data_IF_489460758254
#
_entry.id   IF_489460758254
#
_cell.length_a   1.000
_cell.length_b   1.000
_cell.length_c   1.000
_cell.angle_alpha   90.00
_cell.angle_beta   90.00
_cell.angle_gamma   90.00
#
_symmetry.space_group_name_H-M   'P 1'
#
loop_
_entity.id
_entity.type
_entity.pdbx_description
1 polymer ?
#
# COMPACT_ATOMS: atom_id res chain seq x y z
N UNK A 1 -19.00 4.90 0.41
CA UNK A 1 -18.35 3.91 0.11
C UNK A 1 -18.93 2.60 -0.70
N UNK A 2 -18.69 2.61 -1.41
CA UNK A 2 -19.64 0.54 -1.62
C UNK A 2 -18.71 -0.13 -1.11
N UNK A 3 -19.59 -1.42 -0.43
CA UNK A 3 -18.98 -2.61 -0.28
C UNK A 3 -18.75 -3.51 -1.46
N UNK A 4 -17.49 -3.96 -1.41
CA UNK A 4 -17.65 -4.97 -2.76
C UNK A 4 -17.25 -6.26 -2.06
N UNK A 5 -17.47 -7.21 -3.12
CA UNK A 5 -16.76 -9.09 -2.57
C UNK A 5 -16.21 -9.25 -3.76
N UNK A 6 -14.81 -9.49 -3.83
CA UNK A 6 -14.18 -9.80 -2.49
C UNK A 6 -13.78 -8.02 -2.19
N UNK A 7 -13.68 -7.69 -0.80
CA UNK A 7 -13.36 -6.23 -0.40
C UNK A 7 -11.83 -6.08 -1.20
N UNK A 8 -11.74 -4.37 -0.78
CA UNK A 8 -10.80 -3.90 -1.18
C UNK A 8 -9.71 -4.12 -1.15
N UNK A 9 -8.79 -3.87 -1.53
CA UNK A 9 -7.15 -4.45 -1.33
C UNK A 9 -6.58 -2.68 -1.19
N UNK A 10 -5.75 -2.89 -0.06
CA UNK A 10 -4.72 -0.99 0.40
C UNK A 10 -3.46 -1.46 0.19
N UNK A 11 -3.11 -0.85 -0.95
CA UNK A 11 -1.51 -0.50 -1.00
C UNK A 11 -1.03 0.43 0.15
N UNK A 12 0.08 -0.12 0.74
CA UNK A 12 0.54 0.81 1.44
C UNK A 12 2.61 0.92 1.66
N UNK A 13 3.07 2.16 1.32
CA UNK A 13 4.42 2.15 1.16
C UNK A 13 4.68 2.30 2.26
N UNK A 14 5.70 1.44 2.88
CA UNK A 14 6.36 1.09 3.97
C UNK A 14 5.17 0.05 4.58
N UNK A 15 6.16 -0.98 5.43
CA UNK A 15 6.51 -2.01 5.77
C UNK A 15 6.30 -2.25 7.25
N UNK A 16 6.48 -1.33 8.16
CA UNK A 16 7.12 -1.06 9.64
C UNK A 16 5.80 -1.45 10.45
N UNK A 17 6.04 -0.69 11.74
CA UNK A 17 5.18 -0.92 12.74
C UNK A 17 3.90 -0.65 12.38
N UNK A 18 3.79 0.94 12.05
CA UNK A 18 2.22 1.54 11.38
C UNK A 18 1.62 0.89 10.51
N UNK A 19 2.21 0.11 9.20
CA UNK A 19 1.65 -0.72 8.22
C UNK A 19 0.90 -1.99 9.16
N UNK A 20 1.84 -2.63 9.86
CA UNK A 20 1.62 -3.78 10.57
C UNK A 20 0.16 -3.44 11.58
N UNK A 21 0.06 -2.69 12.13
CA UNK A 21 -1.15 -2.13 13.54
C UNK A 21 -2.39 -2.07 12.20
N UNK A 22 -2.25 -1.17 10.99
CA UNK A 22 -2.94 -0.73 10.06
C UNK A 22 -3.98 -2.27 9.24
N UNK A 23 -2.73 -3.16 9.10
CA UNK A 23 -3.03 -4.21 8.56
C UNK A 23 -4.03 -5.32 9.40
N UNK A 24 -3.25 -5.07 10.76
CA UNK A 24 -4.70 -5.60 11.82
C UNK A 24 -5.69 -5.42 12.22
N UNK A 25 -6.09 -3.49 11.70
CA UNK A 25 -6.80 -2.86 11.89
C UNK A 25 -8.29 -3.39 10.99
N UNK A 26 -7.44 -3.47 9.64
CA UNK A 26 -8.08 -3.68 8.11
C UNK A 26 -8.49 -5.36 8.07
N UNK A 27 -7.60 -6.28 9.21
CA UNK A 27 -8.67 -7.57 8.71
C UNK A 27 -9.90 -7.88 9.19
N UNK A 28 -10.19 -6.86 10.15
CA UNK A 28 -11.96 -7.28 10.57
C UNK A 28 -12.95 -6.67 9.73
N UNK A 29 -12.64 -5.33 8.56
CA UNK A 29 -12.93 -4.77 8.01
C UNK A 29 -13.09 -5.53 6.41
N UNK A 30 -12.59 -6.68 6.31
CA UNK A 30 -12.61 -7.66 5.05
C UNK A 30 -11.58 -6.65 4.21
N UNK A 31 -10.37 -5.95 4.44
CA UNK A 31 -9.58 -5.40 3.65
C UNK A 31 -8.18 -5.58 3.78
N UNK A 32 -7.85 -6.07 2.31
CA UNK A 32 -6.87 -6.72 2.23
C UNK A 32 -5.58 -5.81 2.32
N UNK A 33 -4.31 -5.99 2.39
CA UNK A 33 -3.21 -5.33 2.19
C UNK A 33 -1.85 -5.87 1.20
N UNK A 34 -1.79 -4.71 0.51
CA UNK A 34 -0.36 -5.35 0.00
C UNK A 34 0.83 -4.50 0.34
N UNK A 35 1.97 -4.62 0.71
CA UNK A 35 2.70 -3.49 1.17
C UNK A 35 4.46 -3.80 0.27
N UNK A 36 4.55 -2.31 0.26
CA UNK A 36 6.45 -2.06 -0.55
C UNK A 36 7.31 -1.74 0.76
N UNK A 37 8.12 -2.41 1.04
CA UNK A 37 8.82 -1.74 1.76
C UNK A 37 10.48 -2.71 1.76
N UNK A 38 11.76 -2.06 1.51
CA UNK A 38 12.91 -2.93 1.16
C UNK A 38 13.89 -4.09 1.86
N UNK A 39 12.89 -3.93 2.90
CA UNK A 39 13.09 -5.20 3.98
C UNK A 39 12.48 -6.62 3.14
N UNK A 40 12.49 -8.25 3.08
CA UNK A 40 11.56 -8.90 3.12
C UNK A 40 11.61 -9.07 4.54
N UNK A 41 10.13 -9.99 4.09
CA UNK A 41 9.98 -10.19 5.70
C UNK A 41 9.29 -8.74 6.42
N UNK A 42 8.89 -8.12 6.42
CA UNK A 42 9.16 -6.63 7.24
C UNK A 42 7.66 -6.48 8.41
N UNK A 43 8.02 -6.02 9.13
CA UNK A 43 7.11 -6.04 10.68
C UNK A 43 5.31 -6.00 9.61
N UNK A 44 5.05 -6.03 8.64
CA UNK A 44 3.75 -5.80 8.56
C UNK A 44 3.53 -6.73 7.62
N UNK A 45 4.54 -7.62 6.97
CA UNK A 45 4.39 -8.58 5.96
C UNK A 45 3.46 -10.01 6.75
N UNK A 46 3.18 -10.24 8.05
CA UNK A 46 2.67 -11.37 8.28
C UNK A 46 1.13 -10.94 8.46
N UNK A 47 0.98 -9.32 7.99
CA UNK A 47 -0.68 -9.17 8.33
C UNK A 47 -1.30 -8.95 6.82
N UNK A 48 -0.24 -8.62 5.96
CA UNK A 48 -0.72 -8.34 4.12
C UNK A 48 -1.03 -9.59 3.90
N UNK A 49 -1.55 -9.49 3.01
CA UNK A 49 -1.55 -10.11 2.12
C UNK A 49 -0.67 -11.12 0.94
N UNK A 50 -0.14 -9.73 0.83
CA UNK A 50 1.48 -9.88 -0.13
C UNK A 50 2.57 -8.60 0.26
N UNK A 51 3.53 -8.84 -0.20
CA UNK A 51 4.78 -8.17 -0.08
C UNK A 51 5.58 -7.73 -1.41
N UNK A 52 5.79 -6.54 -1.79
CA UNK A 52 6.35 -6.12 -3.19
C UNK A 52 8.13 -5.74 -1.99
N UNK A 53 9.16 -6.36 -2.48
CA UNK A 53 9.95 -5.68 -1.82
C UNK A 53 11.20 -5.02 -2.69
N UNK A 54 10.89 -3.81 -2.23
CA UNK A 54 11.38 -2.33 -2.86
C UNK A 54 11.86 -1.02 -2.35
N UNK A 55 12.29 -0.30 -2.26
CA UNK A 55 13.17 0.82 -1.85
C UNK A 55 11.52 1.83 -1.95
N UNK A 56 11.54 2.83 -1.16
CA UNK A 56 10.36 3.40 -0.88
C UNK A 56 10.23 4.27 -1.81
N UNK A 57 11.18 4.70 -2.40
CA UNK A 57 11.32 5.83 -4.41
C UNK A 57 11.62 5.01 -5.19
N UNK A 58 11.20 3.71 -5.66
CA UNK A 58 11.16 2.89 -6.62
C UNK A 58 10.15 3.43 -7.28
N UNK A 59 10.03 4.10 -8.43
CA UNK A 59 8.87 4.28 -9.20
C UNK A 59 8.32 3.13 -9.85
N UNK A 60 8.75 1.95 -10.04
CA UNK A 60 8.57 0.90 -10.67
C UNK A 60 7.99 -0.04 -9.52
N UNK A 61 8.68 -0.29 -8.33
CA UNK A 61 7.61 -0.41 -7.21
C UNK A 61 6.53 -0.49 -6.78
N UNK A 62 6.38 1.37 -7.09
CA UNK A 62 5.53 1.73 -6.53
C UNK A 62 4.15 1.64 -7.34
N UNK A 63 4.37 1.90 -8.76
CA UNK A 63 3.72 1.11 -9.96
C UNK A 63 2.99 -0.33 -9.69
N UNK A 64 3.70 -0.91 -9.82
CA UNK A 64 3.56 -2.46 -9.18
C UNK A 64 2.88 -2.24 -8.05
N UNK A 65 2.11 -1.57 -7.31
CA UNK A 65 1.76 -1.81 -6.04
C UNK A 65 0.74 -1.19 -6.42
N UNK A 66 0.65 0.00 -6.62
CA UNK A 66 -0.75 0.66 -7.70
C UNK A 66 -1.65 -0.34 -8.58
N UNK A 67 -0.69 -0.30 -9.64
CA UNK A 67 -1.61 -1.95 -10.49
C UNK A 67 -2.41 -3.00 -9.91
N UNK A 68 -2.46 -3.15 -8.76
CA UNK A 68 -2.59 -4.37 -7.48
C UNK A 68 -3.36 -3.80 -6.37
N UNK A 69 -3.62 -2.72 -6.73
CA UNK A 69 -4.97 -2.07 -5.09
C UNK A 69 -5.56 -1.08 -5.47
N UNK A 70 -6.51 -1.26 -5.06
CA UNK A 70 -8.04 -0.34 -5.12
C UNK A 70 -7.85 1.02 -4.38
N UNK A 71 -6.78 1.29 -3.43
CA UNK A 71 -6.76 2.76 -3.00
C UNK A 71 -5.20 2.34 -2.35
N UNK A 72 -4.38 3.63 -2.18
CA UNK A 72 -2.82 4.07 -2.08
C UNK A 72 -2.83 5.18 -0.74
N UNK A 73 -1.82 4.49 0.16
CA UNK A 73 -1.47 5.04 1.56
C UNK A 73 0.66 5.00 1.56
N UNK A 74 0.52 5.99 2.64
CA UNK A 74 2.34 5.65 2.90
C UNK A 74 1.98 5.53 4.58
N UNK A 75 2.89 4.89 5.53
CA UNK A 75 3.34 5.03 6.76
C UNK A 75 4.51 6.10 6.66
N UNK A 76 5.47 5.84 5.96
CA UNK A 76 6.87 6.82 5.97
C UNK A 76 6.96 7.82 4.81
N UNK A 77 7.75 9.40 5.57
CA UNK A 77 7.67 10.20 4.96
C UNK A 77 8.28 9.89 3.57
N UNK A 78 9.54 8.83 3.57
CA UNK A 78 10.44 8.78 2.31
C UNK A 78 9.89 8.07 0.71
N UNK A 79 8.65 8.22 0.78
CA UNK A 79 7.91 7.97 -0.49
C UNK A 79 7.76 8.94 -0.86
N UNK A 80 7.88 9.52 -2.15
CA UNK A 80 7.79 10.09 -3.12
C UNK A 80 6.57 10.63 -3.42
N UNK A 81 5.98 12.17 -3.04
CA UNK A 81 4.47 12.42 -3.37
C UNK A 81 4.36 12.44 -5.14
N UNK A 82 5.32 12.44 -5.56
CA UNK A 82 5.35 12.81 -7.69
C UNK A 82 5.07 11.59 -8.02
N UNK A 83 5.74 10.15 -7.22
CA UNK A 83 6.07 9.29 -8.24
C UNK A 83 4.49 8.42 -7.59
N UNK A 84 4.06 8.45 -6.07
CA UNK A 84 2.83 8.69 -5.96
C UNK A 84 1.56 9.03 -6.68
N UNK A 85 1.28 10.50 -7.19
CA UNK A 85 0.77 11.02 -7.65
C UNK A 85 0.78 10.48 -9.32
N UNK A 86 2.05 10.25 -9.99
CA UNK A 86 1.97 9.93 -11.42
C UNK A 86 1.52 7.98 -11.07
N UNK A 87 1.43 7.08 -10.43
CA UNK A 87 1.18 6.05 -10.32
C UNK A 87 -0.41 5.75 -9.84
N UNK A 88 -0.91 6.95 -9.37
CA UNK A 88 -2.34 7.19 -8.72
C UNK A 88 -3.32 7.24 -10.17
N UNK A 89 -2.41 8.78 -10.85
CA UNK A 89 -3.40 9.14 -12.23
C UNK A 89 -3.07 7.71 -13.52
N UNK A 90 -1.92 6.72 -13.41
CA UNK A 90 -1.67 5.95 -14.19
C UNK A 90 -3.15 4.97 -14.20
N UNK A 91 -2.97 4.53 -13.07
CA UNK A 91 -4.06 3.38 -12.83
C UNK A 91 -5.33 3.48 -12.15
N UNK A 92 -5.61 4.96 -11.83
CA UNK A 92 -6.67 5.39 -11.36
C UNK A 92 -7.00 5.34 -10.46
N UNK A 93 -6.00 5.14 -9.43
CA UNK A 93 -6.27 4.28 -8.02
C UNK A 93 -5.75 5.28 -6.79
N UNK A 94 -6.92 5.62 -6.01
CA UNK A 94 -7.11 7.15 -4.63
C UNK A 94 -5.91 6.94 -3.89
N UNK A 95 -4.75 8.61 -3.55
CA UNK A 95 -3.83 7.73 -2.59
C UNK A 95 -4.39 8.76 -1.46
N UNK A 96 -4.34 8.61 -0.19
CA UNK A 96 -4.91 9.23 1.11
C UNK A 96 -3.85 8.88 2.02
N UNK A 97 -3.49 9.92 2.75
CA UNK A 97 -4.51 11.33 2.43
C UNK A 97 -3.84 11.89 1.26
N UNK A 98 -4.70 12.74 0.31
CA UNK A 98 -3.98 13.44 -1.14
C UNK A 98 -3.28 14.48 -0.68
N UNK A 99 -1.74 14.45 -1.26
CA UNK A 99 -1.14 15.99 -0.79
C UNK A 99 -1.67 17.61 -1.10
#
# INVERSE_FOLDING_TARGET
MSITLPGPTLGVVGGGQLGRMLGEAAAPLGVDLVVLDPTPDCPAAPVAADQIVGDFDDADAIDELAARVDALTFEIELADPAVLAAASEEHGVPVHPDP
#
